data_IF_956145665084
#
_entry.id   IF_956145665084
#
_cell.length_a   1.000
_cell.length_b   1.000
_cell.length_c   1.000
_cell.angle_alpha   90.00
_cell.angle_beta   90.00
_cell.angle_gamma   90.00
#
_symmetry.space_group_name_H-M   'P 1'
#
loop_
_entity.id
_entity.type
_entity.pdbx_description
1 polymer ?
#
# COMPACT_ATOMS: atom_id res chain seq x y z
N UNK A 1 17.59 -28.84 -3.36
CA UNK A 1 17.06 -29.12 -4.79
C UNK A 1 16.24 -27.74 -4.42
N UNK A 2 16.79 -26.28 -5.35
CA UNK A 2 16.18 -24.86 -4.99
C UNK A 2 14.51 -25.36 -5.16
N UNK A 3 14.03 -24.19 -4.41
CA UNK A 3 12.37 -23.89 -4.50
C UNK A 3 12.08 -22.70 -5.34
N UNK A 4 11.05 -23.42 -6.54
CA UNK A 4 10.50 -22.31 -7.60
C UNK A 4 9.65 -22.44 -6.64
N UNK A 5 9.18 -20.66 -7.08
CA UNK A 5 8.59 -19.55 -6.06
C UNK A 5 7.48 -19.14 -7.10
N UNK A 6 6.47 -19.32 -6.97
CA UNK A 6 5.62 -18.59 -8.20
C UNK A 6 4.25 -17.71 -7.64
N UNK A 7 4.20 -16.53 -8.47
CA UNK A 7 2.90 -15.65 -8.16
C UNK A 7 2.03 -16.60 -8.07
N UNK A 8 0.68 -15.70 -7.58
CA UNK A 8 -0.85 -15.82 -7.85
C UNK A 8 -0.97 -17.09 -9.37
N UNK A 9 -0.72 -15.57 -10.74
CA UNK A 9 -0.33 -15.76 -12.21
C UNK A 9 0.11 -17.22 -12.89
N UNK A 10 0.78 -17.71 -11.80
CA UNK A 10 1.94 -18.82 -12.54
C UNK A 10 3.32 -18.14 -13.01
N UNK A 11 3.04 -16.95 -12.77
CA UNK A 11 4.64 -16.66 -13.11
C UNK A 11 6.03 -16.47 -12.09
N UNK A 12 6.84 -16.94 -12.32
CA UNK A 12 7.52 -17.16 -11.59
C UNK A 12 8.03 -15.57 -10.42
N UNK A 13 8.34 -15.86 -9.46
CA UNK A 13 8.70 -14.91 -8.24
C UNK A 13 10.32 -14.91 -8.14
N UNK A 14 10.64 -15.62 -7.59
CA UNK A 14 12.34 -16.16 -7.68
C UNK A 14 12.56 -17.46 -7.35
N UNK A 15 13.69 -17.54 -7.13
CA UNK A 15 14.04 -19.56 -6.84
C UNK A 15 14.83 -18.97 -5.52
N UNK A 16 14.94 -19.83 -4.39
CA UNK A 16 15.34 -19.87 -3.38
C UNK A 16 16.53 -20.98 -3.48
N UNK A 17 17.96 -20.87 -3.31
CA UNK A 17 18.51 -21.91 -3.24
C UNK A 17 18.62 -22.66 -1.85
N UNK A 18 19.03 -23.80 -2.14
CA UNK A 18 19.13 -24.51 -0.67
C UNK A 18 20.12 -24.11 0.17
N UNK A 19 19.71 -24.15 1.38
CA UNK A 19 20.38 -23.05 2.74
C UNK A 19 20.15 -22.08 2.40
N UNK A 20 19.53 -21.11 1.99
CA UNK A 20 19.79 -19.55 1.78
C UNK A 20 18.14 -18.84 2.44
N UNK A 21 18.39 -17.43 2.39
CA UNK A 21 17.45 -16.69 2.53
C UNK A 21 17.33 -16.05 1.53
N UNK A 22 15.55 -15.56 0.72
CA UNK A 22 15.40 -14.49 -0.34
C UNK A 22 14.91 -13.93 0.02
N UNK A 23 15.30 -12.47 0.09
CA UNK A 23 14.66 -11.10 0.46
C UNK A 23 14.09 -10.23 -1.06
N UNK A 24 13.57 -11.24 -2.19
CA UNK A 24 13.38 -10.27 -2.91
C UNK A 24 12.24 -9.75 -2.60
N UNK A 25 11.10 -10.48 -1.61
CA UNK A 25 10.18 -9.42 -1.49
C UNK A 25 10.13 -8.76 0.30
N UNK A 26 9.30 -8.04 0.75
CA UNK A 26 9.11 -7.78 2.39
C UNK A 26 9.18 -9.15 3.52
N UNK A 27 9.15 -10.11 2.95
CA UNK A 27 9.24 -11.49 3.47
C UNK A 27 10.92 -12.34 3.28
N UNK A 28 11.07 -12.87 4.18
CA UNK A 28 12.34 -13.73 4.03
C UNK A 28 11.86 -15.16 3.88
N UNK A 29 11.79 -15.52 2.56
CA UNK A 29 11.12 -16.72 1.96
C UNK A 29 12.79 -17.67 1.96
N UNK A 30 12.14 -18.87 3.02
CA UNK A 30 13.63 -20.17 3.46
C UNK A 30 13.42 -21.00 2.16
N UNK A 31 14.72 -21.39 1.86
CA UNK A 31 15.20 -22.44 1.07
C UNK A 31 15.68 -23.76 1.94
N UNK A 32 15.50 -24.86 1.11
CA UNK A 32 15.02 -26.00 1.68
C UNK A 32 16.72 -25.75 2.73
N UNK A 33 16.34 -26.88 3.55
CA UNK A 33 17.47 -26.97 4.55
C UNK A 33 18.16 -26.11 5.16
N UNK A 34 17.65 -24.79 5.09
CA UNK A 34 18.02 -23.80 5.87
C UNK A 34 17.62 -24.05 7.60
N UNK A 35 18.80 -23.69 8.12
CA UNK A 35 18.63 -23.83 9.98
C UNK A 35 18.07 -22.50 10.41
N UNK A 36 17.30 -23.19 11.73
CA UNK A 36 16.48 -21.92 12.35
C UNK A 36 15.32 -21.42 11.10
N UNK A 37 14.58 -22.48 10.42
CA UNK A 37 14.05 -21.37 9.42
C UNK A 37 12.51 -21.66 9.84
N UNK A 38 12.05 -22.28 11.57
CA UNK A 38 11.01 -22.09 12.19
C UNK A 38 11.07 -20.54 12.63
N UNK A 39 12.19 -19.85 13.36
CA UNK A 39 11.91 -18.52 13.63
C UNK A 39 11.47 -17.40 12.41
N UNK A 40 12.60 -17.66 11.72
CA UNK A 40 11.71 -16.96 10.35
C UNK A 40 10.55 -17.17 9.90
N UNK A 41 10.09 -18.32 9.95
CA UNK A 41 8.94 -18.28 9.21
C UNK A 41 7.68 -17.93 10.35
N UNK A 42 8.07 -17.75 11.62
CA UNK A 42 7.09 -17.57 12.88
C UNK A 42 6.81 -15.66 12.26
N UNK A 43 8.57 -15.07 12.04
CA UNK A 43 8.68 -13.59 12.00
C UNK A 43 7.30 -13.06 10.52
N UNK A 44 7.57 -14.11 9.59
CA UNK A 44 6.71 -13.51 8.32
C UNK A 44 5.30 -13.44 8.91
N UNK A 45 4.85 -14.49 9.40
CA UNK A 45 3.44 -15.22 9.90
C UNK A 45 3.15 -13.67 10.33
N UNK A 46 3.75 -12.59 11.66
CA UNK A 46 3.57 -11.88 12.36
C UNK A 46 3.58 -10.61 11.50
N UNK A 47 4.10 -10.49 10.28
CA UNK A 47 4.74 -9.63 9.40
C UNK A 47 3.36 -9.42 8.29
N UNK A 48 2.97 -10.61 8.07
CA UNK A 48 1.59 -11.26 7.62
C UNK A 48 0.28 -10.07 8.35
N UNK A 49 0.44 -10.69 9.53
CA UNK A 49 -0.72 -10.23 10.72
C UNK A 49 -0.55 -8.79 10.42
N UNK A 50 0.63 -8.02 10.64
CA UNK A 50 0.63 -6.47 10.93
C UNK A 50 0.67 -5.86 9.66
N UNK A 51 0.02 -6.63 8.53
CA UNK A 51 -0.20 -5.62 7.52
C UNK A 51 1.68 -4.94 7.32
N UNK A 52 2.80 -5.62 7.23
CA UNK A 52 3.98 -5.14 7.01
C UNK A 52 3.56 -4.02 7.78
N UNK A 53 3.50 -3.59 8.60
CA UNK A 53 3.33 -2.66 9.94
C UNK A 53 4.65 -1.43 9.57
N UNK A 54 4.45 0.24 9.61
CA UNK A 54 5.39 1.28 9.54
C UNK A 54 5.50 2.05 9.15
N UNK A 55 6.48 3.18 9.61
CA UNK A 55 6.33 4.79 9.11
C UNK A 55 6.85 4.12 7.69
N UNK A 56 7.57 3.29 7.57
CA UNK A 56 8.06 4.06 5.97
C UNK A 56 7.43 2.66 4.98
N UNK A 57 7.18 2.91 3.54
CA UNK A 57 6.81 1.94 3.10
C UNK A 57 7.51 1.03 2.67
N UNK A 58 7.31 -0.68 2.58
CA UNK A 58 7.52 -1.60 2.67
C UNK A 58 8.83 -1.38 1.12
N UNK A 59 10.26 -1.62 1.41
CA UNK A 59 10.75 -1.42 0.59
C UNK A 59 10.68 -2.51 -0.60
N UNK A 60 10.25 -3.51 -0.89
CA UNK A 60 10.38 -4.71 -1.84
C UNK A 60 8.89 -5.26 -2.37
N UNK A 61 8.46 -4.25 -2.04
CA UNK A 61 6.69 -4.68 -2.29
C UNK A 61 6.57 -4.89 -3.22
N UNK A 62 5.58 -6.51 -3.65
CA UNK A 62 5.01 -6.82 -4.83
C UNK A 62 3.30 -6.31 -4.68
N UNK A 63 2.95 -5.95 -6.51
CA UNK A 63 1.60 -5.76 -6.77
C UNK A 63 0.25 -6.35 -5.67
N UNK A 64 -0.49 -5.54 -5.49
CA UNK A 64 -1.48 -6.41 -4.51
C UNK A 64 -1.00 -6.94 -3.00
N UNK A 65 0.32 -5.96 -2.74
CA UNK A 65 0.50 -6.35 -0.90
C UNK A 65 -0.15 -5.09 0.17
N UNK A 66 -0.47 -5.44 1.04
CA UNK A 66 -1.00 -4.68 2.17
C UNK A 66 -0.06 -3.98 3.15
N UNK A 67 0.05 -2.39 3.53
CA UNK A 67 0.90 -2.17 4.20
C UNK A 67 0.05 -1.51 5.06
N UNK A 68 0.27 -1.62 6.47
CA UNK A 68 -0.18 -0.93 7.78
C UNK A 68 0.65 1.07 7.58
N UNK A 69 0.08 1.90 7.28
CA UNK A 69 1.04 3.08 7.38
C UNK A 69 0.91 3.44 8.78
N UNK A 70 1.20 3.42 9.46
CA UNK A 70 1.54 3.43 10.96
C UNK A 70 1.85 4.80 11.52
N UNK A 71 2.32 5.62 10.54
CA UNK A 71 2.89 6.97 10.70
C UNK A 71 1.04 8.06 10.63
N UNK A 72 0.73 7.25 10.12
CA UNK A 72 -1.00 8.27 9.61
C UNK A 72 -2.11 7.12 9.65
N UNK A 73 -1.88 6.40 10.50
CA UNK A 73 -2.82 5.16 10.76
C UNK A 73 -3.63 4.91 9.86
N UNK A 74 -3.02 4.67 8.22
CA UNK A 74 -3.91 4.46 7.23
C UNK A 74 -4.06 3.01 6.44
N UNK A 75 -4.40 2.17 6.07
CA UNK A 75 -4.01 0.83 5.36
C UNK A 75 -4.22 1.15 4.14
N UNK A 76 -3.04 0.87 3.26
CA UNK A 76 -2.43 0.57 1.88
C UNK A 76 -2.68 -0.13 1.29
N UNK A 77 -2.66 0.21 -0.29
CA UNK A 77 -2.39 -1.30 -0.92
C UNK A 77 -1.24 -0.91 -1.53
N UNK A 78 -0.53 -1.86 -2.89
CA UNK A 78 0.47 -1.89 -3.65
C UNK A 78 -0.16 -2.14 -5.40
N UNK A 79 -0.34 -0.94 -6.09
CA UNK A 79 -1.28 -0.60 -7.33
C UNK A 79 -0.28 -1.48 -8.40
N UNK A 80 1.00 -1.46 -8.20
CA UNK A 80 2.04 -2.37 -9.18
C UNK A 80 3.13 -0.80 -9.55
N UNK A 81 2.17 0.30 -8.97
CA UNK A 81 3.15 1.82 -9.31
C UNK A 81 3.31 2.56 -8.18
N UNK A 82 1.98 2.39 -7.02
CA UNK A 82 2.47 3.43 -6.28
C UNK A 82 1.51 2.72 -5.51
N UNK A 83 1.47 2.95 -3.63
CA UNK A 83 0.84 2.32 -2.73
C UNK A 83 -0.76 3.92 -2.63
N UNK A 84 -1.80 3.16 -2.29
CA UNK A 84 -2.76 3.62 -2.37
C UNK A 84 -3.92 3.19 -1.42
N UNK A 85 -4.53 4.16 -0.51
CA UNK A 85 -5.42 4.31 0.75
C UNK A 85 -6.46 3.57 0.32
N UNK A 86 -7.02 2.36 0.91
CA UNK A 86 -7.67 1.41 0.95
C UNK A 86 -9.19 1.91 1.27
N UNK A 87 -9.35 3.33 2.04
CA UNK A 87 -10.82 3.88 1.93
C UNK A 87 -10.39 5.82 2.21
N UNK A 88 -11.41 6.44 2.34
CA UNK A 88 -11.08 7.53 2.58
C UNK A 88 -10.94 8.43 1.16
N UNK A 89 -9.84 9.85 1.73
CA UNK A 89 -9.45 10.76 1.56
C UNK A 89 -8.50 10.58 0.75
N UNK A 90 -7.54 11.14 -0.19
CA UNK A 90 -5.98 11.32 0.04
C UNK A 90 -6.51 12.47 0.85
N UNK A 91 -5.39 12.62 1.19
CA UNK A 91 -5.35 13.74 2.07
C UNK A 91 -4.00 14.86 1.90
N UNK A 92 -4.23 15.93 1.37
CA UNK A 92 -3.07 16.83 1.24
C UNK A 92 -3.15 17.90 0.72
N UNK A 93 -2.22 18.87 0.88
CA UNK A 93 -2.57 20.60 0.71
C UNK A 93 -2.17 20.75 -0.88
N UNK A 94 -1.97 20.01 -1.88
CA UNK A 94 -1.64 20.04 -3.15
C UNK A 94 -2.34 18.85 -3.99
N UNK A 95 -3.08 19.17 -4.73
CA UNK A 95 -3.47 18.03 -5.88
C UNK A 95 -2.48 16.89 -5.96
N UNK A 96 -3.00 15.49 -5.35
CA UNK A 96 -2.69 14.40 -4.94
C UNK A 96 -2.24 14.14 -6.84
N UNK A 97 -1.13 13.86 -7.27
CA UNK A 97 -1.43 12.63 -8.62
C UNK A 97 -1.29 11.58 -8.43
N UNK A 98 -1.52 11.25 -9.51
CA UNK A 98 -2.09 9.05 -9.96
C UNK A 98 -3.11 8.53 -9.54
N UNK A 99 -4.21 9.41 -9.11
CA UNK A 99 -5.52 9.23 -8.74
C UNK A 99 -5.89 8.21 -10.00
N UNK A 100 -6.85 7.60 -9.68
CA UNK A 100 -7.93 6.96 -10.72
C UNK A 100 -9.26 7.65 -10.75
N UNK A 101 -9.95 7.55 -11.67
CA UNK A 101 -11.39 8.06 -12.18
C UNK A 101 -12.22 7.48 -10.65
N UNK A 102 -12.54 8.57 -9.59
CA UNK A 102 -13.56 7.95 -8.46
C UNK A 102 -13.19 8.63 -7.33
N UNK A 103 -11.90 8.25 -7.48
CA UNK A 103 -10.50 8.83 -5.64
C UNK A 103 -11.16 10.06 -5.86
N UNK A 104 -11.20 10.05 -3.95
CA UNK A 104 -11.35 11.35 -3.43
C UNK A 104 -9.83 11.98 -2.93
N UNK A 105 -9.54 13.47 -2.92
CA UNK A 105 -9.14 14.10 -2.42
C UNK A 105 -9.58 15.43 -1.39
N UNK A 106 -8.68 15.28 -0.03
CA UNK A 106 -9.33 16.30 0.58
C UNK A 106 -8.77 17.38 0.87
N UNK A 107 -8.50 18.51 0.36
CA UNK A 107 -7.73 19.67 0.23
C UNK A 107 -7.68 19.88 1.77
N UNK A 108 -6.44 20.31 2.51
CA UNK A 108 -6.17 20.74 3.71
C UNK A 108 -6.28 21.84 3.74
N UNK A 109 -5.46 22.59 2.61
CA UNK A 109 -5.15 24.03 2.53
C UNK A 109 -6.90 24.75 2.05
N UNK A 110 -7.83 24.68 1.39
CA UNK A 110 -9.15 25.45 1.40
C UNK A 110 -10.16 24.31 2.26
N UNK A 111 -9.84 23.17 3.05
CA UNK A 111 -11.02 22.33 3.72
C UNK A 111 -12.31 21.79 2.55
N UNK A 112 -11.77 21.08 1.23
CA UNK A 112 -13.15 21.12 0.71
C UNK A 112 -12.57 19.72 -0.11
N UNK A 113 -13.78 18.69 -0.20
CA UNK A 113 -13.38 17.45 -0.95
C UNK A 113 -13.48 17.14 -2.04
N UNK A 114 -12.36 16.98 -3.39
CA UNK A 114 -13.08 16.68 -4.78
C UNK A 114 -13.04 15.43 -4.85
N UNK A 115 -13.54 14.44 -6.14
CA UNK A 115 -13.64 13.59 -6.69
C UNK A 115 -12.87 14.03 -7.60
N UNK A 116 -11.96 12.61 -8.40
CA UNK A 116 -11.29 13.06 -9.63
C UNK A 116 -12.25 11.92 -10.71
N UNK A 117 -12.11 13.12 -11.72
CA UNK A 117 -13.08 12.03 -12.76
C UNK A 117 -12.38 11.56 -13.81
N UNK A 118 -10.90 11.40 -13.71
CA UNK A 118 -9.86 10.67 -14.59
C UNK A 118 -9.12 12.10 -15.40
N UNK A 119 -9.60 12.84 -14.86
CA UNK A 119 -8.83 14.16 -16.13
C UNK A 119 -8.79 15.29 -14.89
N UNK A 120 -10.05 15.86 -14.15
CA UNK A 120 -9.93 17.11 -13.16
C UNK A 120 -10.65 16.70 -11.99
N UNK A 121 -10.32 17.40 -11.33
CA UNK A 121 -10.88 17.26 -9.86
C UNK A 121 -12.04 17.96 -10.10
N UNK A 122 -13.21 17.41 -9.40
CA UNK A 122 -14.85 17.99 -9.28
C UNK A 122 -15.21 18.27 -8.04
N UNK A 123 -15.01 19.26 -7.31
CA UNK A 123 -15.17 19.72 -6.11
C UNK A 123 -16.74 18.99 -5.98
N UNK A 124 -16.41 18.27 -4.68
CA UNK A 124 -17.92 17.71 -4.21
C UNK A 124 -18.32 18.79 -3.30
N UNK A 125 -17.49 19.08 -2.18
CA UNK A 125 -17.97 20.61 -1.09
C UNK A 125 -16.93 20.35 0.31
N UNK A 126 -17.11 21.88 0.52
CA UNK A 126 -18.07 22.77 0.53
C UNK A 126 -17.62 23.60 -0.35
N UNK A 127 -18.47 23.99 -1.09
CA UNK A 127 -18.38 25.28 -2.37
C UNK A 127 -17.58 26.18 -1.88
N UNK A 128 -17.19 26.96 -0.84
CA UNK A 128 -16.67 28.16 -0.43
C UNK A 128 -16.45 28.01 0.90
N UNK A 129 -15.41 27.91 1.59
CA UNK A 129 -15.91 28.17 3.18
C UNK A 129 -16.59 29.59 3.36
N UNK A 130 -16.29 30.82 2.74
CA UNK A 130 -16.77 32.25 3.14
C UNK A 130 -18.03 31.97 2.96
N UNK A 131 -18.78 31.07 1.86
CA UNK A 131 -19.88 31.31 1.49
C UNK A 131 -21.12 30.98 2.52
N UNK A 132 -20.96 29.98 3.36
CA UNK A 132 -21.67 29.96 4.13
C UNK A 132 -22.63 28.75 4.33
N UNK A 133 -21.98 27.99 3.27
CA UNK A 133 -23.23 27.56 2.67
C UNK A 133 -23.75 26.40 4.05
N UNK A 134 -23.60 27.12 4.29
CA UNK A 134 -24.39 26.54 4.91
C UNK A 134 -25.26 26.02 5.19
N UNK A 135 -25.68 26.37 4.88
CA UNK A 135 -26.52 26.23 5.40
C UNK A 135 -27.43 25.93 5.13
N UNK A 136 -27.30 25.14 5.35
CA UNK A 136 -28.10 24.59 4.80
C UNK A 136 -28.31 24.26 5.61
#
# INVERSE_FOLDING_TARGET
MAYTINKYNTNQLTIVQDGTLDQTTDLKLVGKNYAGYGEIQNENFVFLLENFAGANQPPRAITGQIWFDSANSKLKFNDGTKWRTTGGAEISATAPAGLATGDFWWDTTNEQLYSYNGADFVLIGPQDAGSGITQM
#
